data_IF_812778554205
#
_entry.id   IF_812778554205
#
_cell.length_a   1.000
_cell.length_b   1.000
_cell.length_c   1.000
_cell.angle_alpha   90.00
_cell.angle_beta   90.00
_cell.angle_gamma   90.00
#
_symmetry.space_group_name_H-M   'P 1'
#
loop_
_entity.id
_entity.type
_entity.pdbx_description
1 polymer ?
#
# COMPACT_ATOMS: atom_id res chain seq x y z
N UNK A 1 -35.74 -37.75 -14.14
CA UNK A 1 -34.74 -36.87 -13.69
C UNK A 1 -34.42 -35.91 -15.03
N UNK A 2 -34.76 -34.46 -14.11
CA UNK A 2 -35.23 -33.43 -15.08
C UNK A 2 -34.09 -32.77 -15.32
N UNK A 3 -33.44 -32.73 -16.49
CA UNK A 3 -32.70 -32.28 -17.66
C UNK A 3 -32.68 -30.67 -17.79
N UNK A 4 -33.88 -30.52 -17.23
CA UNK A 4 -34.37 -28.69 -17.13
C UNK A 4 -33.80 -28.39 -15.97
N UNK A 5 -33.98 -28.64 -15.32
CA UNK A 5 -33.22 -28.39 -13.64
C UNK A 5 -31.81 -28.33 -13.75
N UNK A 6 -31.43 -29.78 -14.55
CA UNK A 6 -29.47 -29.42 -14.86
C UNK A 6 -29.55 -28.38 -15.78
N UNK A 7 -30.52 -27.86 -16.97
CA UNK A 7 -29.52 -27.07 -17.84
C UNK A 7 -29.77 -25.93 -17.07
N UNK A 8 -30.91 -25.59 -16.40
CA UNK A 8 -31.13 -24.33 -15.73
C UNK A 8 -30.02 -23.71 -14.65
N UNK A 9 -29.71 -25.01 -14.30
CA UNK A 9 -28.37 -24.96 -12.73
C UNK A 9 -27.25 -24.67 -13.70
N UNK A 10 -26.62 -24.96 -14.91
CA UNK A 10 -25.53 -24.81 -15.66
C UNK A 10 -25.81 -23.31 -16.10
N UNK A 11 -26.95 -22.73 -16.55
CA UNK A 11 -26.85 -21.76 -16.95
C UNK A 11 -26.56 -20.10 -15.85
N UNK A 12 -26.96 -20.65 -15.13
CA UNK A 12 -26.90 -19.99 -13.68
C UNK A 12 -25.13 -19.95 -13.17
N UNK A 13 -24.89 -21.06 -12.96
CA UNK A 13 -23.27 -21.14 -12.83
C UNK A 13 -22.51 -20.34 -13.86
N UNK A 14 -23.11 -20.28 -15.07
CA UNK A 14 -22.05 -19.66 -16.10
C UNK A 14 -22.34 -18.68 -15.63
N UNK A 15 -23.40 -17.69 -15.68
CA UNK A 15 -23.89 -16.21 -15.47
C UNK A 15 -23.41 -15.74 -13.83
N UNK A 16 -22.79 -16.75 -13.19
CA UNK A 16 -21.94 -16.30 -12.12
C UNK A 16 -20.44 -16.44 -12.24
N UNK A 17 -20.18 -17.25 -13.30
CA UNK A 17 -18.64 -17.04 -13.40
C UNK A 17 -18.74 -16.09 -14.12
N UNK A 18 -18.95 -15.45 -15.09
CA UNK A 18 -18.92 -14.41 -15.70
C UNK A 18 -19.31 -12.73 -15.16
N UNK A 19 -19.87 -12.73 -13.98
CA UNK A 19 -20.19 -11.79 -13.22
C UNK A 19 -19.33 -11.01 -12.18
N UNK A 20 -18.01 -12.23 -11.90
CA UNK A 20 -17.52 -11.41 -11.15
C UNK A 20 -15.72 -11.04 -11.35
N UNK A 21 -15.74 -9.25 -11.58
CA UNK A 21 -14.76 -8.23 -11.81
C UNK A 21 -13.87 -8.41 -10.62
N UNK A 22 -12.80 -8.67 -10.40
CA UNK A 22 -12.05 -8.89 -9.09
C UNK A 22 -11.87 -7.60 -8.50
N UNK A 23 -11.76 -6.94 -7.13
CA UNK A 23 -11.92 -4.96 -6.87
C UNK A 23 -10.76 -4.84 -7.21
N UNK A 24 -10.49 -4.07 -7.75
CA UNK A 24 -9.61 -3.09 -8.88
C UNK A 24 -8.99 -1.91 -8.07
N UNK A 25 -7.80 -1.94 -7.20
CA UNK A 25 -6.91 -0.90 -6.95
C UNK A 25 -6.22 -0.53 -8.12
N UNK A 26 -6.12 1.37 -7.85
CA UNK A 26 -5.45 1.71 -8.77
C UNK A 26 -4.87 2.87 -8.59
N UNK A 27 -3.64 3.03 -7.70
CA UNK A 27 -2.68 4.37 -7.86
C UNK A 27 -2.74 5.38 -8.95
N UNK A 28 -3.05 6.59 -8.24
CA UNK A 28 -3.31 7.85 -9.14
C UNK A 28 -2.38 8.72 -9.08
N UNK A 29 -1.34 8.90 -7.67
CA UNK A 29 -0.61 9.37 -7.63
C UNK A 29 0.50 9.06 -6.06
N UNK A 30 1.61 9.46 -6.30
CA UNK A 30 2.48 9.31 -4.75
C UNK A 30 3.57 10.71 -4.72
N UNK A 31 3.20 11.25 -3.51
CA UNK A 31 4.35 11.89 -3.02
C UNK A 31 5.00 11.71 -1.76
N UNK A 32 7.04 11.95 -2.08
CA UNK A 32 7.46 11.08 -0.75
C UNK A 32 8.58 12.75 -0.61
N UNK A 33 8.25 14.01 0.09
CA UNK A 33 8.75 14.84 0.41
C UNK A 33 9.49 14.22 1.54
N UNK A 34 11.16 14.37 1.56
CA UNK A 34 12.34 14.31 2.67
C UNK A 34 12.23 15.62 3.74
N UNK A 35 12.12 15.60 4.76
CA UNK A 35 12.04 17.04 5.74
C UNK A 35 13.30 16.93 5.91
N UNK A 36 14.53 15.83 6.35
CA UNK A 36 15.33 16.16 6.47
C UNK A 36 16.66 15.23 5.20
N UNK A 37 16.92 15.97 4.49
CA UNK A 37 17.71 15.74 3.42
C UNK A 37 19.17 15.16 3.37
N UNK A 38 19.61 15.94 5.54
CA UNK A 38 20.65 15.33 5.74
C UNK A 38 21.10 14.00 6.15
N UNK A 39 19.79 13.04 6.60
CA UNK A 39 19.55 11.85 6.55
C UNK A 39 18.93 11.13 5.36
N UNK A 40 17.65 11.31 4.78
CA UNK A 40 16.74 10.70 4.24
C UNK A 40 16.72 11.86 2.54
N UNK A 41 17.35 10.81 1.90
CA UNK A 41 18.02 11.42 0.39
C UNK A 41 17.02 10.85 -0.32
N UNK A 42 15.51 11.34 -0.68
CA UNK A 42 14.54 10.45 -1.79
C UNK A 42 14.77 10.65 -3.12
N UNK A 43 15.66 9.82 -3.71
CA UNK A 43 16.24 10.37 -5.59
C UNK A 43 14.55 10.42 -6.81
N UNK A 44 13.51 9.46 -6.39
CA UNK A 44 12.42 9.09 -6.59
C UNK A 44 11.26 8.74 -6.12
N UNK A 45 10.36 9.00 -6.64
CA UNK A 45 8.80 8.55 -5.76
C UNK A 45 7.86 8.77 -7.09
N UNK A 46 7.53 7.82 -8.03
CA UNK A 46 6.67 8.14 -9.21
C UNK A 46 5.95 6.90 -9.48
N UNK A 47 4.80 7.44 -10.12
CA UNK A 47 4.19 6.13 -10.93
C UNK A 47 4.73 5.93 -12.27
N UNK A 48 5.03 4.75 -13.03
CA UNK A 48 5.33 4.72 -13.79
C UNK A 48 4.29 3.75 -14.88
N UNK A 49 3.69 4.65 -16.02
CA UNK A 49 2.80 3.53 -16.40
C UNK A 49 3.21 2.39 -17.73
N UNK A 50 2.92 1.51 -17.28
CA UNK A 50 3.20 0.23 -18.63
C UNK A 50 1.98 -0.08 -19.47
N UNK A 51 1.14 0.09 -18.93
CA UNK A 51 0.01 0.18 -20.23
C UNK A 51 -1.25 0.86 -19.42
N UNK A 52 -2.25 1.32 -20.48
CA UNK A 52 -3.45 1.88 -19.83
C UNK A 52 -3.94 1.07 -18.51
N UNK A 53 -4.25 -0.19 -17.89
CA UNK A 53 -4.37 -0.71 -17.02
C UNK A 53 -3.59 -0.98 -15.88
N UNK A 54 -2.07 -0.57 -16.66
CA UNK A 54 -0.71 -1.28 -15.64
C UNK A 54 0.03 0.12 -15.13
N UNK A 55 -0.24 0.02 -13.93
CA UNK A 55 0.73 1.42 -13.59
C UNK A 55 1.56 1.11 -12.33
N UNK A 56 2.78 1.16 -11.94
CA UNK A 56 3.46 1.31 -11.21
C UNK A 56 3.97 2.27 -10.11
N UNK A 57 4.16 1.93 -9.18
CA UNK A 57 4.90 3.04 -7.80
C UNK A 57 5.99 2.34 -7.95
N UNK A 58 7.01 3.26 -7.85
CA UNK A 58 8.56 3.11 -8.10
C UNK A 58 8.96 4.21 -6.73
N UNK A 59 9.76 3.87 -5.76
CA UNK A 59 10.58 4.68 -4.57
C UNK A 59 12.03 4.35 -4.63
N UNK A 60 12.53 5.23 -4.46
CA UNK A 60 13.46 5.23 -4.25
C UNK A 60 14.60 5.78 -3.24
N UNK A 61 15.43 5.45 -2.07
CA UNK A 61 15.91 6.70 -1.19
C UNK A 61 16.65 5.91 -0.62
N UNK A 62 17.60 6.87 -0.13
CA UNK A 62 19.17 6.47 0.39
C UNK A 62 19.01 7.25 1.88
N UNK A 63 19.23 6.22 3.02
CA UNK A 63 19.29 6.51 4.27
C UNK A 63 20.81 6.89 4.57
N UNK A 64 21.01 8.58 4.42
CA UNK A 64 23.06 8.92 5.19
C UNK A 64 23.43 8.19 5.97
N UNK A 65 22.41 8.12 7.19
CA UNK A 65 22.55 7.40 8.46
C UNK A 65 21.78 6.50 8.77
N UNK A 66 22.56 5.32 9.63
CA UNK A 66 22.15 4.25 10.34
C UNK A 66 20.60 4.52 11.19
N UNK A 67 19.56 4.33 10.46
CA UNK A 67 17.82 4.12 11.26
C UNK A 67 17.82 2.81 11.93
N UNK A 68 18.41 3.13 13.33
CA UNK A 68 17.76 2.24 14.39
C UNK A 68 16.34 2.13 15.39
N UNK A 69 15.81 3.13 15.57
CA UNK A 69 15.06 3.43 15.90
C UNK A 69 13.51 4.24 14.72
N UNK A 70 12.97 3.61 14.45
CA UNK A 70 11.98 3.76 13.06
C UNK A 70 10.33 3.33 13.49
N UNK A 71 9.98 5.04 13.95
CA UNK A 71 8.33 5.14 13.91
C UNK A 71 7.52 5.10 12.66
N UNK A 72 6.58 4.18 12.49
CA UNK A 72 6.30 4.60 11.37
C UNK A 72 4.11 5.07 11.74
N UNK A 73 4.25 5.84 11.13
CA UNK A 73 2.72 6.51 11.46
C UNK A 73 1.48 6.50 10.19
N UNK A 74 0.55 5.60 10.43
CA UNK A 74 -0.09 5.15 9.16
C UNK A 74 -1.50 5.61 9.31
N UNK A 75 -1.96 6.08 8.26
CA UNK A 75 -3.20 7.25 8.17
C UNK A 75 -4.20 6.83 6.83
N UNK A 76 -4.93 6.55 6.85
CA UNK A 76 -5.74 5.91 6.02
C UNK A 76 -6.81 6.75 5.63
N UNK A 77 -7.20 7.94 4.58
CA UNK A 77 -8.20 8.82 4.11
C UNK A 77 -8.88 8.09 3.12
N UNK A 78 -10.12 8.94 3.72
CA UNK A 78 -11.23 8.83 2.52
C UNK A 78 -11.58 10.34 2.07
N UNK A 79 -11.73 10.39 0.84
CA UNK A 79 -12.24 11.77 -0.41
C UNK A 79 -13.61 11.77 -0.24
N UNK A 80 -14.34 12.77 0.30
CA UNK A 80 -15.74 13.32 0.22
C UNK A 80 -15.63 14.41 0.22
N UNK A 81 -15.78 15.73 0.54
CA UNK A 81 -15.68 17.21 0.93
C UNK A 81 -14.18 17.65 1.25
N UNK A 82 -13.43 16.95 0.41
CA UNK A 82 -11.56 17.08 0.71
C UNK A 82 -11.45 15.21 1.36
N UNK A 83 -10.39 15.40 1.86
CA UNK A 83 -9.70 13.92 2.74
C UNK A 83 -10.03 14.00 3.90
N UNK A 84 -10.94 12.84 4.76
CA UNK A 84 -11.34 12.82 6.04
C UNK A 84 -10.84 11.48 6.56
N UNK A 85 -10.41 11.66 7.90
CA UNK A 85 -9.64 10.60 8.35
C UNK A 85 -11.01 9.10 7.80
N UNK A 86 -10.47 7.73 7.43
CA UNK A 86 -11.32 6.71 7.70
C UNK A 86 -11.34 5.63 8.27
N UNK A 87 -10.33 4.43 8.37
CA UNK A 87 -10.30 3.25 9.07
C UNK A 87 -9.35 3.18 10.20
N UNK A 88 -8.10 3.99 10.08
CA UNK A 88 -7.17 3.91 10.85
C UNK A 88 -6.12 5.02 10.26
N UNK A 89 -5.69 5.59 12.06
CA UNK A 89 -4.54 6.39 12.08
C UNK A 89 -3.69 5.80 13.66
N UNK A 90 -2.54 5.71 13.36
CA UNK A 90 -1.75 4.55 14.58
C UNK A 90 -0.28 5.03 13.99
N UNK A 91 0.22 4.78 15.08
CA UNK A 91 1.73 4.71 15.15
C UNK A 91 2.29 3.39 15.55
N UNK A 92 3.47 2.68 15.15
CA UNK A 92 4.15 1.46 15.61
C UNK A 92 5.31 1.81 15.67
N UNK A 93 6.19 0.84 16.31
CA UNK A 93 7.87 0.79 16.36
C UNK A 93 8.13 -0.24 15.11
N UNK A 94 8.39 0.06 14.14
CA UNK A 94 8.56 -0.48 12.40
C UNK A 94 9.94 -1.23 12.31
N UNK A 95 11.10 -1.01 13.51
CA UNK A 95 12.16 -2.14 13.60
C UNK A 95 11.55 -3.04 14.75
N UNK A 96 10.72 -3.01 15.57
CA UNK A 96 10.50 -4.20 16.52
C UNK A 96 9.27 -4.88 15.63
N UNK A 97 8.57 -4.53 14.79
CA UNK A 97 7.26 -4.97 13.64
C UNK A 97 8.46 -5.88 13.01
N UNK A 98 9.48 -5.58 12.58
CA UNK A 98 10.35 -6.41 12.25
C UNK A 98 10.76 -7.55 12.20
N UNK A 99 11.05 -7.46 13.43
CA UNK A 99 11.22 -8.56 14.22
C UNK A 99 10.59 -9.15 15.38
N UNK A 100 9.10 -9.06 14.98
CA UNK A 100 8.13 -9.63 15.62
C UNK A 100 6.97 -8.83 14.90
N UNK A 101 6.35 -10.02 14.27
CA UNK A 101 4.75 -9.24 13.38
C UNK A 101 3.75 -8.80 13.97
N UNK A 102 3.80 -8.51 15.10
CA UNK A 102 2.65 -8.48 16.01
C UNK A 102 1.68 -7.50 15.96
N UNK A 103 1.83 -6.64 15.18
CA UNK A 103 1.00 -5.66 14.52
C UNK A 103 0.43 -6.03 13.95
N UNK A 104 -1.23 -6.11 13.48
CA UNK A 104 -2.05 -6.75 12.61
C UNK A 104 -2.15 -5.66 10.92
N UNK A 105 -2.09 -4.53 11.04
CA UNK A 105 -2.71 -3.37 10.26
C UNK A 105 -1.20 -3.75 9.51
N UNK A 106 -0.18 -3.02 10.06
CA UNK A 106 1.23 -3.24 9.66
C UNK A 106 1.69 -4.60 9.12
N UNK A 107 1.26 -5.33 9.32
CA UNK A 107 1.38 -6.92 8.66
C UNK A 107 0.34 -6.87 6.87
N UNK A 108 -1.08 -6.29 7.01
CA UNK A 108 -1.01 -6.04 5.48
C UNK A 108 -0.37 -5.15 4.68
N UNK A 109 -0.19 -4.16 5.24
CA UNK A 109 0.67 -3.33 4.48
C UNK A 109 1.77 -3.89 4.26
N UNK A 110 2.40 -4.62 4.52
CA UNK A 110 3.94 -5.27 4.58
C UNK A 110 3.89 -6.51 3.52
N UNK A 111 3.11 -7.08 3.43
CA UNK A 111 2.38 -8.30 2.77
C UNK A 111 1.99 -7.89 1.29
N UNK A 112 1.67 -6.21 1.31
CA UNK A 112 1.35 -5.75 -0.23
C UNK A 112 2.84 -5.85 -0.30
N UNK A 113 3.97 -5.08 0.15
CA UNK A 113 5.32 -4.57 -0.65
C UNK A 113 5.94 -5.43 -0.45
N UNK A 114 6.70 -6.78 0.87
CA UNK A 114 7.32 -7.66 0.87
C UNK A 114 8.46 -7.88 -0.09
N UNK A 115 7.83 -8.26 -1.39
CA UNK A 115 8.43 -8.71 -3.01
C UNK A 115 8.64 -7.94 -3.76
N UNK A 116 8.42 -6.87 -3.30
CA UNK A 116 8.77 -5.39 -3.99
C UNK A 116 9.72 -4.72 -3.61
N UNK A 117 9.87 -4.82 -2.50
CA UNK A 117 10.44 -3.95 -1.27
C UNK A 117 12.06 -4.36 -1.10
N UNK A 118 13.40 -3.59 -0.59
CA UNK A 118 14.79 -3.75 -0.18
C UNK A 118 14.38 -3.89 1.29
N UNK A 119 13.48 -3.83 1.96
CA UNK A 119 13.48 -3.26 3.81
C UNK A 119 12.20 -4.81 4.00
N UNK A 120 13.73 -5.75 3.77
CA UNK A 120 13.69 -7.13 4.18
C UNK A 120 14.16 -8.19 5.29
N UNK A 121 14.80 -6.91 6.32
CA UNK A 121 15.42 -7.17 7.39
C UNK A 121 14.86 -6.55 8.48
N UNK A 122 15.96 -6.86 9.75
CA UNK A 122 15.52 -5.77 10.92
C UNK A 122 16.28 -4.41 11.08
N UNK A 123 16.07 -4.01 11.97
CA UNK A 123 16.94 -2.58 11.67
C UNK A 123 18.18 -2.75 12.44
N UNK A 124 19.29 -2.25 11.80
CA UNK A 124 19.13 -0.79 11.17
C UNK A 124 19.26 -0.78 9.79
N UNK A 125 18.29 -0.16 9.47
CA UNK A 125 18.44 0.40 7.93
C UNK A 125 19.58 1.52 7.71
N UNK A 126 20.57 1.42 6.54
CA UNK A 126 21.03 2.20 6.07
C UNK A 126 21.84 2.16 4.71
N UNK A 127 21.63 3.06 3.70
CA UNK A 127 22.00 2.70 2.46
C UNK A 127 20.22 3.29 1.30
N UNK A 128 21.10 2.24 0.57
CA UNK A 128 19.74 2.15 -0.79
C UNK A 128 18.20 1.28 0.29
N UNK A 129 17.31 2.03 0.18
CA UNK A 129 16.09 1.45 0.10
C UNK A 129 15.14 1.75 -0.88
N UNK A 130 14.55 0.43 -1.53
CA UNK A 130 13.97 0.68 -2.32
C UNK A 130 12.14 -0.16 -2.45
N UNK A 131 11.37 0.10 -2.98
CA UNK A 131 10.00 -0.36 -4.13
C UNK A 131 10.13 -0.02 -5.38
N UNK A 132 10.22 -0.58 -5.66
CA UNK A 132 10.04 -1.05 -7.71
C UNK A 132 9.03 -2.28 -7.93
N UNK A 133 8.67 -2.06 -9.35
CA UNK A 133 7.53 -2.16 -10.03
C UNK A 133 6.36 -2.24 -8.89
N UNK A 134 5.99 -1.52 -8.28
CA UNK A 134 4.53 -2.45 -7.35
C UNK A 134 3.47 -1.58 -8.13
N UNK A 135 2.56 -2.61 -8.36
CA UNK A 135 1.49 -2.53 -9.19
C UNK A 135 0.54 -3.28 -8.55
N UNK A 136 0.65 -4.74 -8.01
CA UNK A 136 -0.15 -5.24 -7.27
C UNK A 136 -0.47 -5.23 -5.74
N UNK A 137 -2.15 -4.68 -5.80
CA UNK A 137 -2.82 -4.53 -4.34
C UNK A 137 -3.64 -5.25 -3.97
N UNK A 138 -3.51 -5.90 -3.20
CA UNK A 138 -4.21 -6.69 -2.22
C UNK A 138 -4.78 -6.31 -1.55
N UNK A 139 -6.11 -6.22 -1.30
CA UNK A 139 -6.02 -5.40 0.11
C UNK A 139 -7.28 -6.44 0.58
N UNK A 140 -6.88 -7.16 1.78
CA UNK A 140 -7.85 -7.83 2.54
C UNK A 140 -8.97 -7.57 3.36
N UNK A 141 -9.30 -6.45 3.58
CA UNK A 141 -10.19 -5.53 3.65
C UNK A 141 -11.72 -4.92 3.13
N UNK A 142 -12.80 -5.29 3.05
CA UNK A 142 -13.98 -4.50 2.05
C UNK A 142 -13.51 -3.18 2.87
N UNK A 143 -13.11 -2.63 1.20
CA UNK A 143 -13.34 -1.32 1.36
C UNK A 143 -14.75 -0.39 0.50
N UNK A 144 -15.08 0.36 0.87
CA UNK A 144 -16.18 0.91 -0.09
C UNK A 144 -15.72 1.43 -1.66
N UNK A 145 -16.17 1.48 -2.22
CA UNK A 145 -15.39 1.99 -3.68
C UNK A 145 -15.38 3.57 -3.35
N UNK A 146 -14.55 4.32 -3.99
CA UNK A 146 -13.67 5.40 -4.05
C UNK A 146 -12.65 5.70 -3.65
N UNK A 147 -12.35 7.32 -3.76
CA UNK A 147 -10.91 7.58 -3.44
C UNK A 147 -10.27 8.12 -2.43
N UNK A 148 -8.86 7.23 -2.32
CA UNK A 148 -8.39 6.86 -0.91
C UNK A 148 -6.88 7.85 -0.84
N UNK A 149 -6.46 7.94 0.31
CA UNK A 149 -4.76 8.57 0.28
C UNK A 149 -4.41 7.83 1.34
N UNK A 150 -3.50 6.92 1.34
CA UNK A 150 -2.71 6.82 2.59
C UNK A 150 -1.40 7.58 2.95
N UNK A 151 -1.23 7.81 4.03
CA UNK A 151 -0.53 8.66 4.23
C UNK A 151 0.70 7.27 5.23
N UNK A 152 2.26 7.88 4.90
CA UNK A 152 3.19 7.15 6.04
C UNK A 152 4.21 8.24 6.58
N UNK A 153 4.24 8.35 7.83
CA UNK A 153 5.34 9.30 8.11
C UNK A 153 6.09 8.33 9.38
N UNK A 154 7.40 8.53 8.10
CA UNK A 154 8.41 8.02 8.53
C UNK A 154 9.38 8.77 9.81
N UNK A 155 9.15 8.36 10.73
CA UNK A 155 9.99 9.29 12.20
C UNK A 155 11.38 8.33 12.89
N UNK A 156 11.99 8.79 12.64
CA UNK A 156 13.66 8.06 12.94
C UNK A 156 13.78 9.35 14.17
N UNK A 157 14.44 8.36 15.27
CA UNK A 157 14.91 9.11 16.26
C UNK A 157 13.70 10.26 17.31
N UNK A 158 12.52 9.86 16.92
CA UNK A 158 11.85 10.76 17.14
C UNK A 158 11.39 11.84 16.67
N UNK A 159 11.91 11.62 15.75
CA UNK A 159 11.72 13.23 14.40
C UNK A 159 11.04 13.00 13.27
N UNK A 160 10.10 13.20 12.54
CA UNK A 160 9.97 13.12 11.20
C UNK A 160 10.90 13.36 10.25
N UNK A 161 11.64 12.19 9.21
CA UNK A 161 12.23 12.21 8.57
C UNK A 161 11.79 12.76 6.77
N UNK A 162 10.66 12.03 6.80
CA UNK A 162 10.32 12.13 5.18
C UNK A 162 8.77 11.57 5.44
N UNK A 163 8.18 11.61 3.94
CA UNK A 163 6.62 11.16 4.55
C UNK A 163 6.56 10.44 3.04
N UNK A 164 5.98 9.17 2.92
CA UNK A 164 5.02 8.48 1.57
C UNK A 164 3.81 8.62 2.01
N UNK A 165 3.66 9.51 0.71
CA UNK A 165 1.95 9.46 0.50
C UNK A 165 1.40 8.87 -0.55
N UNK A 166 0.64 8.06 -0.60
CA UNK A 166 -0.45 7.22 -1.84
C UNK A 166 -1.58 7.23 -1.92
N UNK A 167 -1.83 7.79 -3.31
CA UNK A 167 -3.07 7.93 -3.70
C UNK A 167 -3.61 6.94 -4.63
N UNK A 168 -4.97 6.66 -3.80
CA UNK A 168 -5.08 5.12 -4.78
C UNK A 168 -6.92 5.47 -5.02
N UNK A 169 -7.21 4.68 -6.07
CA UNK A 169 -8.89 4.62 -6.25
C UNK A 169 -9.16 3.04 -5.90
N UNK A 170 -9.97 2.70 -4.96
CA UNK A 170 -10.54 1.21 -5.11
C UNK A 170 -12.15 1.63 -5.85
N UNK A 171 -12.22 0.27 -6.56
CA UNK A 171 -13.53 -0.37 -7.19
C UNK A 171 -13.83 -1.40 -6.47
N UNK A 172 -15.27 -1.57 -5.81
CA UNK A 172 -15.72 -2.73 -5.41
C UNK A 172 -16.47 -4.18 -6.46
N UNK A 173 -16.09 -5.01 -6.46
CA UNK A 173 -16.49 -6.14 -7.33
C UNK A 173 -18.14 -6.26 -6.79
N UNK A 174 -19.01 -6.35 -7.74
CA UNK A 174 -19.98 -5.86 -7.53
C UNK A 174 -20.92 -7.36 -8.07
#
# INVERSE_FOLDING_TARGET
MNYKIISFGMVLFAIFLTGSEAPFVKMTNAKCPSYNKSWVEVHYCRLKAYSRNKTSLNINATFLQPANNIFLRLKLMKRANGYKPFLWDFTFDACEFMRKRNQPVAKIVWNIIKDVSTVNHTCPYVGLQAVSDFHRVEIPLPMPTGEYLLLMTWIFDGKPQFSTDVYFTFVEDY
#
